data_IF_558755106506
#
_entry.id   IF_558755106506
#
_cell.length_a   1.000
_cell.length_b   1.000
_cell.length_c   1.000
_cell.angle_alpha   90.00
_cell.angle_beta   90.00
_cell.angle_gamma   90.00
#
_symmetry.space_group_name_H-M   'P 1'
#
loop_
_entity.id
_entity.type
_entity.pdbx_description
1 polymer ?
#
# COMPACT_ATOMS: atom_id res chain seq x y z
N UNK A 1 20.66 29.08 6.09
CA UNK A 1 21.25 28.52 5.19
C UNK A 1 21.03 26.94 6.08
N UNK A 2 20.21 26.32 5.15
CA UNK A 2 20.45 24.95 5.98
C UNK A 2 21.43 23.62 5.57
N UNK A 3 22.12 23.03 6.69
CA UNK A 3 23.08 22.77 6.36
C UNK A 3 22.66 21.17 5.71
N UNK A 4 23.33 20.73 4.63
CA UNK A 4 22.88 19.74 3.73
C UNK A 4 23.23 18.33 4.70
N UNK A 5 21.51 17.97 4.34
CA UNK A 5 21.63 16.29 5.29
C UNK A 5 22.86 15.97 4.79
N UNK A 6 23.02 14.62 5.77
CA UNK A 6 23.97 13.14 5.47
C UNK A 6 23.11 12.04 4.75
N UNK A 7 22.24 12.19 5.27
CA UNK A 7 20.99 10.93 4.48
C UNK A 7 19.92 11.39 4.00
N UNK A 8 19.41 10.70 3.07
CA UNK A 8 18.13 10.66 2.58
C UNK A 8 17.59 9.27 2.44
N UNK A 9 16.43 9.26 3.47
CA UNK A 9 15.49 8.62 2.87
C UNK A 9 14.10 9.00 1.95
N UNK A 10 13.90 7.29 1.72
CA UNK A 10 12.54 7.62 0.06
C UNK A 10 12.38 6.29 -0.23
N UNK A 11 11.14 5.57 -0.34
CA UNK A 11 10.73 4.90 -0.19
C UNK A 11 11.17 3.71 -1.70
N UNK A 12 11.24 4.81 -2.76
CA UNK A 12 11.35 4.94 -4.25
C UNK A 12 12.57 5.91 -4.97
N UNK A 13 13.16 5.06 -5.55
CA UNK A 13 14.20 5.86 -6.59
C UNK A 13 13.67 6.13 -8.39
N UNK A 14 12.71 5.81 -8.47
CA UNK A 14 12.60 5.32 -9.62
C UNK A 14 10.77 6.65 -10.02
N UNK A 15 10.31 7.29 -8.66
CA UNK A 15 9.56 8.46 -8.64
C UNK A 15 10.67 10.04 -9.19
N UNK A 16 9.46 10.80 -10.35
CA UNK A 16 10.29 12.17 -10.45
C UNK A 16 10.91 13.03 -9.09
N UNK A 17 9.91 13.08 -8.50
CA UNK A 17 10.53 14.04 -6.97
C UNK A 17 11.37 13.02 -6.57
N UNK A 18 11.33 11.75 -6.58
CA UNK A 18 12.69 10.91 -6.17
C UNK A 18 13.99 11.45 -6.08
N UNK A 19 14.06 11.13 -7.91
CA UNK A 19 15.14 11.43 -8.62
C UNK A 19 15.90 12.70 -8.46
N UNK A 20 14.55 13.79 -8.24
CA UNK A 20 15.12 15.42 -7.87
C UNK A 20 16.32 15.44 -7.02
N UNK A 21 15.47 14.99 -5.38
CA UNK A 21 15.52 15.16 -4.22
C UNK A 21 16.99 14.16 -3.97
N UNK A 22 17.53 13.06 -4.82
CA UNK A 22 18.27 11.88 -4.66
C UNK A 22 19.73 12.64 -5.58
N UNK A 23 19.50 13.21 -6.45
CA UNK A 23 20.38 14.48 -6.97
C UNK A 23 20.90 15.66 -6.53
N UNK A 24 19.87 16.44 -6.01
CA UNK A 24 20.19 17.84 -5.40
C UNK A 24 21.17 17.04 -4.15
N UNK A 25 21.14 16.16 -3.63
CA UNK A 25 21.85 15.51 -2.70
C UNK A 25 22.57 14.33 -2.73
N UNK A 26 23.50 14.88 -3.72
CA UNK A 26 24.39 13.46 -4.50
C UNK A 26 25.18 13.16 -3.65
N UNK A 27 25.69 13.69 -2.65
CA UNK A 27 27.00 13.76 -1.25
C UNK A 27 26.32 12.57 -0.04
N UNK A 28 24.75 12.82 -0.18
CA UNK A 28 24.40 12.52 1.02
C UNK A 28 24.15 10.62 0.90
N UNK A 29 23.98 9.72 1.86
CA UNK A 29 23.65 8.57 1.84
C UNK A 29 22.42 8.21 1.52
N UNK A 30 22.25 7.59 0.80
CA UNK A 30 20.74 7.32 0.16
C UNK A 30 20.23 6.15 0.73
N UNK A 31 19.01 5.90 1.67
CA UNK A 31 18.42 5.40 2.22
C UNK A 31 17.15 4.63 1.39
N UNK A 32 17.20 3.48 1.16
CA UNK A 32 15.82 2.84 0.81
C UNK A 32 15.00 2.62 2.08
N UNK A 33 13.32 2.97 2.42
CA UNK A 33 12.71 2.45 3.21
C UNK A 33 11.23 1.87 2.52
N UNK A 34 10.61 1.15 4.04
CA UNK A 34 9.03 1.11 3.44
C UNK A 34 8.55 -0.40 3.70
N UNK A 35 7.77 -0.83 3.52
CA UNK A 35 7.09 -2.33 3.64
C UNK A 35 7.72 -3.30 2.22
N UNK A 36 8.68 -2.45 1.10
CA UNK A 36 9.45 -3.12 0.68
C UNK A 36 9.12 -4.06 -0.20
N UNK A 37 7.10 -4.56 -0.29
CA UNK A 37 6.87 -5.41 -1.25
C UNK A 37 6.81 -5.25 -2.87
N UNK A 38 6.92 -4.16 -3.37
CA UNK A 38 7.58 -4.00 -4.81
C UNK A 38 9.27 -4.02 -5.16
N UNK A 39 9.92 -4.25 -4.17
CA UNK A 39 11.21 -5.14 -4.43
C UNK A 39 11.54 -6.28 -4.00
N UNK A 40 10.75 -7.05 -2.99
CA UNK A 40 10.88 -8.76 -2.90
C UNK A 40 9.89 -9.62 -3.84
N UNK A 41 8.89 -8.56 -4.65
CA UNK A 41 8.03 -9.14 -5.52
C UNK A 41 7.68 -8.14 -6.89
N UNK A 42 9.36 -8.10 -7.87
CA UNK A 42 9.02 -7.32 -8.70
C UNK A 42 8.64 -7.74 -9.84
N UNK A 43 8.60 -9.01 -10.08
CA UNK A 43 7.92 -9.85 -11.04
C UNK A 43 6.34 -9.75 -11.11
N UNK A 44 5.64 -10.03 -9.89
CA UNK A 44 4.12 -9.59 -10.36
C UNK A 44 3.67 -8.21 -10.15
N UNK A 45 4.90 -7.49 -9.76
CA UNK A 45 4.72 -6.20 -10.63
C UNK A 45 4.07 -5.42 -11.66
N UNK A 46 5.15 -6.41 -12.24
CA UNK A 46 5.99 -6.17 -13.85
C UNK A 46 4.88 -7.34 -14.90
N UNK A 47 4.27 -8.20 -14.25
CA UNK A 47 3.53 -9.52 -14.85
C UNK A 47 2.74 -9.11 -15.62
N UNK A 48 1.85 -8.15 -16.00
CA UNK A 48 0.55 -7.79 -16.67
C UNK A 48 1.52 -6.91 -18.02
N UNK A 49 2.85 -6.79 -17.87
CA UNK A 49 3.45 -5.46 -18.62
C UNK A 49 3.94 -6.08 -20.10
N UNK A 50 3.28 -5.41 -21.02
CA UNK A 50 4.55 -6.25 -22.43
C UNK A 50 6.00 -5.95 -22.13
N UNK A 51 6.70 -7.12 -23.23
CA UNK A 51 7.83 -6.84 -23.12
C UNK A 51 8.37 -5.28 -23.18
N UNK A 52 7.64 -4.70 -24.31
CA UNK A 52 7.85 -2.74 -24.45
C UNK A 52 8.22 -1.85 -23.05
N UNK A 53 6.71 -2.65 -22.16
CA UNK A 53 6.28 -1.65 -20.65
C UNK A 53 7.32 -2.35 -19.91
N UNK A 54 7.76 -3.67 -19.83
CA UNK A 54 8.69 -3.81 -18.76
C UNK A 54 10.38 -3.51 -19.13
N UNK A 55 10.28 -3.37 -20.02
CA UNK A 55 11.83 -2.50 -20.73
C UNK A 55 11.56 -1.16 -20.51
N UNK A 56 10.94 -0.51 -20.72
CA UNK A 56 10.35 1.15 -20.17
C UNK A 56 10.63 0.89 -18.83
N UNK A 57 10.04 0.51 -17.82
CA UNK A 57 9.81 0.79 -16.20
C UNK A 57 11.70 -0.62 -15.81
N UNK A 58 12.01 -1.32 -16.80
CA UNK A 58 13.39 -1.34 -16.62
C UNK A 58 14.62 -0.18 -15.62
N UNK A 59 15.22 -0.30 -15.25
CA UNK A 59 16.45 0.65 -14.83
C UNK A 59 17.08 1.37 -16.07
N UNK A 60 16.63 0.64 -17.02
CA UNK A 60 17.67 0.91 -18.65
C UNK A 60 16.19 1.63 -19.22
N UNK A 61 15.08 1.36 -19.26
CA UNK A 61 14.06 1.73 -19.97
C UNK A 61 13.81 2.70 -19.24
N UNK A 62 14.09 3.26 -18.11
CA UNK A 62 13.81 4.77 -17.48
C UNK A 62 14.61 5.73 -17.39
N UNK A 63 16.32 5.15 -17.44
CA UNK A 63 17.19 5.93 -17.89
C UNK A 63 16.98 6.46 -19.26
N UNK A 64 17.01 5.41 -20.42
CA UNK A 64 16.42 5.94 -21.70
C UNK A 64 15.43 6.79 -21.84
N UNK A 65 14.14 6.99 -21.15
CA UNK A 65 12.78 7.69 -21.31
C UNK A 65 13.09 9.19 -20.42
N UNK A 66 14.03 8.96 -19.47
CA UNK A 66 14.22 10.67 -18.69
C UNK A 66 15.17 11.09 -19.44
N UNK A 67 16.11 10.58 -19.98
CA UNK A 67 16.95 11.39 -21.28
C UNK A 67 16.54 11.81 -22.40
N UNK A 68 15.31 10.95 -23.17
CA UNK A 68 14.50 11.42 -24.09
C UNK A 68 13.68 12.47 -23.54
N UNK A 69 12.97 12.41 -22.49
CA UNK A 69 12.08 13.54 -22.32
C UNK A 69 13.04 14.94 -21.93
N UNK A 70 14.62 15.04 -21.57
CA UNK A 70 15.43 15.69 -20.83
C UNK A 70 15.37 16.85 -22.43
N UNK A 71 16.07 15.83 -23.42
CA UNK A 71 16.43 16.41 -24.33
C UNK A 71 15.15 16.77 -25.49
N UNK A 72 13.81 16.45 -25.07
CA UNK A 72 12.62 16.78 -25.51
C UNK A 72 12.75 18.43 -25.15
N UNK A 73 12.86 18.37 -23.68
CA UNK A 73 12.74 19.80 -22.97
C UNK A 73 13.51 20.68 -23.14
N UNK A 74 15.06 20.03 -24.03
CA UNK A 74 16.09 21.09 -23.92
C UNK A 74 15.66 21.77 -25.42
N UNK A 75 14.64 20.69 -26.16
CA UNK A 75 14.74 21.51 -27.30
C UNK A 75 13.65 22.22 -27.49
N UNK A 76 12.65 22.13 -26.75
CA UNK A 76 11.36 23.07 -26.47
C UNK A 76 11.94 24.00 -25.80
N UNK A 77 12.41 24.08 -25.14
CA UNK A 77 12.67 25.03 -24.20
C UNK A 77 14.28 25.60 -23.56
N UNK A 78 14.98 25.98 -24.65
CA UNK A 78 16.40 26.35 -25.25
C UNK A 78 17.12 27.16 -23.46
N UNK A 79 16.27 28.42 -23.85
CA UNK A 79 16.51 29.68 -22.93
C UNK A 79 16.27 29.15 -21.34
N UNK A 80 15.39 27.54 -21.02
CA UNK A 80 14.86 27.42 -19.53
C UNK A 80 15.63 26.59 -19.04
N UNK A 81 16.23 25.67 -19.69
CA UNK A 81 16.76 24.76 -19.17
C UNK A 81 18.51 24.82 -18.95
N UNK A 82 18.73 25.35 -17.70
CA UNK A 82 20.07 25.45 -17.31
C UNK A 82 20.98 24.21 -17.68
N UNK A 83 21.90 23.76 -18.02
CA UNK A 83 22.46 22.70 -18.01
C UNK A 83 22.67 21.88 -16.95
N UNK A 84 21.42 21.41 -16.66
CA UNK A 84 21.25 20.46 -15.47
C UNK A 84 22.37 19.41 -15.89
N UNK A 85 23.04 19.16 -15.34
CA UNK A 85 24.30 17.69 -14.89
C UNK A 85 23.42 16.98 -15.39
N UNK A 86 23.76 15.88 -15.86
CA UNK A 86 23.11 14.71 -16.31
C UNK A 86 22.00 13.99 -15.10
N UNK A 87 21.22 14.16 -14.44
CA UNK A 87 20.34 13.27 -14.10
C UNK A 87 20.60 11.70 -13.66
N UNK A 88 21.79 11.74 -12.90
CA UNK A 88 21.42 10.04 -12.94
C UNK A 88 20.41 9.17 -12.29
N UNK A 89 19.73 8.02 -12.69
CA UNK A 89 19.14 7.75 -11.58
C UNK A 89 19.66 7.05 -10.37
N UNK A 90 20.01 7.30 -9.43
CA UNK A 90 20.82 6.85 -8.47
C UNK A 90 20.44 5.88 -7.57
N UNK A 91 21.18 4.32 -7.45
CA UNK A 91 21.02 3.33 -6.56
C UNK A 91 20.72 4.37 -5.63
N UNK A 92 20.28 3.09 -4.54
CA UNK A 92 20.29 3.70 -3.01
C UNK A 92 21.68 2.64 -2.41
N UNK A 93 22.17 3.01 -1.46
CA UNK A 93 23.34 2.61 -0.84
C UNK A 93 22.81 1.83 0.44
N UNK A 94 21.73 1.79 0.88
CA UNK A 94 21.70 1.01 2.17
C UNK A 94 19.86 1.03 1.95
N UNK A 95 18.77 0.32 2.92
CA UNK A 95 17.80 0.09 2.94
C UNK A 95 17.60 -0.74 4.79
N UNK A 96 16.18 0.07 4.81
CA UNK A 96 15.28 -0.88 6.51
C UNK A 96 14.13 -0.75 5.76
N UNK A 97 13.65 -2.25 5.97
CA UNK A 97 12.64 -2.27 5.57
C UNK A 97 12.18 -2.97 6.95
N UNK A 98 10.48 -2.81 6.82
CA UNK A 98 9.58 -3.12 7.82
C UNK A 98 9.12 -4.59 8.17
N UNK A 99 9.23 -5.33 6.80
CA UNK A 99 8.92 -7.22 6.91
C UNK A 99 10.42 -7.63 6.46
N UNK A 100 10.27 -8.72 6.61
CA UNK A 100 11.62 -9.42 6.57
C UNK A 100 10.97 -10.17 4.94
N UNK A 101 12.06 -10.53 4.44
CA UNK A 101 12.26 -10.92 2.69
C UNK A 101 11.41 -12.35 2.46
N UNK A 102 10.53 -12.49 2.19
CA UNK A 102 9.72 -14.08 2.15
C UNK A 102 9.92 -14.36 0.91
N UNK A 103 9.83 -13.43 -0.03
CA UNK A 103 10.16 -14.22 -1.12
C UNK A 103 11.44 -14.70 -1.93
N UNK A 104 12.19 -14.49 -0.93
CA UNK A 104 13.83 -14.80 -1.44
C UNK A 104 14.59 -14.04 -2.48
N UNK A 105 13.70 -13.03 -3.23
CA UNK A 105 14.53 -12.18 -3.97
C UNK A 105 15.11 -10.83 -2.97
N UNK A 106 16.38 -10.98 -2.83
CA UNK A 106 17.53 -9.80 -2.69
C UNK A 106 17.12 -8.28 -3.50
N UNK A 107 16.84 -7.21 -2.86
CA UNK A 107 17.27 -5.95 -3.38
C UNK A 107 18.65 -5.89 -3.89
N UNK A 108 19.03 -5.02 -4.62
CA UNK A 108 20.23 -5.18 -5.80
C UNK A 108 21.77 -3.58 -4.38
N UNK A 109 20.72 -3.80 -3.36
CA UNK A 109 21.70 -2.91 -2.40
C UNK A 109 21.18 -3.50 -1.13
N UNK A 110 22.29 -3.34 -0.02
CA UNK A 110 22.60 -4.20 1.47
C UNK A 110 21.27 -3.31 2.38
N UNK A 111 20.58 -4.17 2.82
CA UNK A 111 19.43 -3.84 3.68
C UNK A 111 19.39 -4.76 4.83
N UNK A 112 18.51 -4.36 5.97
CA UNK A 112 17.98 -4.52 7.24
C UNK A 112 16.56 -4.54 7.21
N UNK A 113 16.46 -5.60 8.04
CA UNK A 113 14.71 -5.63 8.61
C UNK A 113 14.80 -5.30 9.80
N UNK A 114 13.66 -4.05 10.05
CA UNK A 114 13.31 -3.56 11.28
C UNK A 114 12.96 -4.71 12.59
N UNK A 115 13.56 -5.12 13.49
CA UNK A 115 13.09 -5.93 14.36
C UNK A 115 11.70 -5.60 14.73
N UNK A 116 10.46 -6.21 14.51
CA UNK A 116 9.16 -6.26 14.67
C UNK A 116 8.81 -5.88 16.08
N UNK A 117 9.62 -6.16 17.12
CA UNK A 117 9.14 -5.53 18.30
C UNK A 117 9.68 -4.03 17.93
N UNK A 118 10.65 -3.34 17.66
CA UNK A 118 11.29 -2.22 17.60
C UNK A 118 10.09 -1.35 17.12
N UNK A 119 9.13 -1.97 15.92
CA UNK A 119 8.57 -1.19 15.12
C UNK A 119 7.17 -1.02 15.97
N UNK A 120 6.69 -1.79 16.32
CA UNK A 120 5.66 -1.99 17.42
C UNK A 120 6.18 -0.76 18.85
N UNK A 121 6.99 -1.17 19.52
CA UNK A 121 7.30 0.38 20.01
C UNK A 121 7.45 1.81 19.55
N UNK A 122 8.13 1.89 18.43
CA UNK A 122 8.14 3.05 17.65
C UNK A 122 6.15 3.69 17.39
N UNK A 123 5.50 2.67 17.07
CA UNK A 123 4.24 2.74 16.39
C UNK A 123 3.15 3.14 17.95
N UNK A 124 3.42 2.56 19.00
CA UNK A 124 2.97 3.15 20.24
C UNK A 124 3.31 4.38 20.64
N UNK A 125 4.80 5.06 20.41
CA UNK A 125 5.48 6.36 20.75
C UNK A 125 4.37 7.01 20.29
N UNK A 126 4.41 6.65 18.61
CA UNK A 126 4.06 7.88 17.80
C UNK A 126 2.49 7.75 18.15
N UNK A 127 1.63 6.81 18.33
CA UNK A 127 -0.11 6.60 18.65
C UNK A 127 -0.09 7.50 19.99
N UNK A 128 1.02 7.26 21.24
CA UNK A 128 0.62 7.83 22.32
C UNK A 128 0.44 9.97 21.88
N UNK A 129 1.20 10.74 21.16
CA UNK A 129 0.94 11.82 20.76
C UNK A 129 -0.27 12.01 19.24
N UNK A 130 -1.12 11.22 19.07
CA UNK A 130 -1.92 11.20 18.40
C UNK A 130 -3.31 10.62 19.21
N UNK A 131 -4.64 12.01 19.45
CA UNK A 131 -6.09 11.63 19.40
C UNK A 131 -6.36 10.95 18.34
N UNK A 132 -6.56 9.38 19.39
CA UNK A 132 -6.93 8.11 18.45
C UNK A 132 -8.29 8.88 19.33
N UNK A 133 -9.29 9.04 19.46
CA UNK A 133 -10.46 8.38 19.74
C UNK A 133 -10.82 7.49 19.04
N UNK A 134 -11.35 6.45 19.35
CA UNK A 134 -12.41 5.17 19.07
C UNK A 134 -13.50 5.61 18.73
N UNK A 135 -13.78 6.65 17.52
CA UNK A 135 -14.65 7.01 16.96
C UNK A 135 -15.93 6.22 16.37
N UNK A 136 -16.01 5.23 16.69
CA UNK A 136 -16.47 4.09 16.07
C UNK A 136 -17.45 3.30 17.83
N UNK A 137 -18.72 3.14 17.88
CA UNK A 137 -19.01 2.40 18.79
C UNK A 137 -18.75 1.16 18.27
N UNK A 138 -17.93 0.39 18.64
CA UNK A 138 -17.92 -1.13 18.03
C UNK A 138 -18.60 -1.99 19.51
N UNK A 139 -19.34 -2.80 19.66
CA UNK A 139 -19.05 -3.33 20.82
C UNK A 139 -18.30 -4.47 20.48
N UNK A 140 -17.10 -4.34 21.49
CA UNK A 140 -15.83 -4.78 21.57
C UNK A 140 -15.90 -6.20 22.33
N UNK A 141 -17.01 -6.77 22.98
CA UNK A 141 -17.74 -8.02 23.83
C UNK A 141 -18.03 -9.02 21.92
N UNK A 142 -17.98 -8.61 21.08
CA UNK A 142 -18.59 -9.52 19.90
C UNK A 142 -17.77 -9.38 18.76
N UNK A 143 -17.72 -10.90 18.14
CA UNK A 143 -16.80 -11.06 17.04
C UNK A 143 -17.04 -9.38 16.10
N UNK A 144 -15.80 -9.68 15.29
CA UNK A 144 -16.39 -8.46 14.18
C UNK A 144 -15.24 -9.03 13.07
N UNK A 145 -15.61 -8.64 12.25
CA UNK A 145 -15.12 -8.52 10.32
C UNK A 145 -14.78 -6.97 10.60
N UNK A 146 -13.59 -6.86 9.72
CA UNK A 146 -12.80 -6.03 9.19
C UNK A 146 -12.71 -5.88 7.56
N UNK A 147 -12.99 -5.07 6.62
CA UNK A 147 -13.08 -4.75 5.65
C UNK A 147 -12.06 -3.58 5.32
N UNK A 148 -11.06 -3.82 4.83
CA UNK A 148 -9.61 -2.73 4.20
C UNK A 148 -9.83 -2.90 2.66
N UNK A 149 -10.44 -1.62 2.21
CA UNK A 149 -10.87 -1.38 0.92
C UNK A 149 -9.56 -1.09 0.09
N UNK A 150 -9.55 -1.08 -1.34
CA UNK A 150 -8.65 -0.45 -2.04
C UNK A 150 -9.60 0.45 -3.42
N UNK A 151 -7.92 0.99 -4.14
CA UNK A 151 -8.59 2.16 -5.03
C UNK A 151 -8.39 1.39 -6.69
N UNK A 152 -9.42 0.17 -6.57
CA UNK A 152 -9.19 -0.44 -7.96
C UNK A 152 -9.74 0.33 -9.04
N UNK A 153 -11.20 0.96 -8.78
CA UNK A 153 -11.39 1.93 -9.64
C UNK A 153 -11.27 3.03 -9.86
N UNK A 154 -10.72 3.95 -9.30
CA UNK A 154 -9.65 4.99 -9.26
C UNK A 154 -8.27 4.63 -10.19
N UNK A 155 -8.03 3.46 -9.64
CA UNK A 155 -6.86 3.27 -10.41
C UNK A 155 -6.84 2.62 -12.02
N UNK A 156 -8.63 2.43 -12.22
CA UNK A 156 -8.81 2.09 -14.05
C UNK A 156 -9.15 0.52 -14.28
N UNK A 157 -8.71 -0.20 -12.89
CA UNK A 157 -8.78 -1.35 -12.74
C UNK A 157 -9.85 -1.91 -13.46
N UNK A 158 -10.61 -1.61 -12.33
CA UNK A 158 -12.42 -2.31 -12.61
C UNK A 158 -13.24 -1.11 -12.81
N UNK A 159 -14.41 -1.34 -13.36
CA UNK A 159 -15.94 -0.27 -12.78
C UNK A 159 -15.75 -0.10 -11.24
N UNK A 160 -16.25 1.15 -10.89
CA UNK A 160 -16.89 1.51 -9.67
C UNK A 160 -17.70 0.19 -8.78
N UNK A 161 -18.79 -0.33 -10.07
CA UNK A 161 -19.66 -1.03 -9.67
C UNK A 161 -19.55 -2.62 -9.47
N UNK A 162 -18.42 -2.79 -10.38
CA UNK A 162 -17.19 -4.15 -10.15
C UNK A 162 -16.72 -4.28 -9.00
N UNK A 163 -15.93 -3.15 -8.95
CA UNK A 163 -15.51 -3.14 -7.26
C UNK A 163 -16.39 -3.56 -6.20
N UNK A 164 -17.21 -2.88 -6.21
CA UNK A 164 -18.58 -2.56 -4.58
C UNK A 164 -18.96 -4.37 -4.88
N UNK A 165 -19.45 -4.60 -6.43
CA UNK A 165 -20.02 -6.52 -6.51
C UNK A 165 -18.91 -7.26 -5.79
N UNK A 166 -17.68 -6.70 -6.28
CA UNK A 166 -16.48 -8.11 -5.86
C UNK A 166 -16.25 -8.03 -4.40
N UNK A 167 -16.28 -6.59 -3.66
CA UNK A 167 -16.32 -6.68 -1.95
C UNK A 167 -17.42 -7.02 -1.34
N UNK A 168 -18.61 -7.20 -1.85
CA UNK A 168 -19.90 -7.71 -1.71
C UNK A 168 -19.47 -9.69 -1.38
N UNK A 169 -19.04 -10.21 -2.84
CA UNK A 169 -19.12 -11.26 -2.96
C UNK A 169 -17.75 -11.74 -2.01
N UNK A 170 -16.89 -10.68 -2.02
CA UNK A 170 -15.86 -11.44 -1.05
C UNK A 170 -16.08 -11.72 0.16
N UNK A 171 -16.99 -10.65 0.93
CA UNK A 171 -17.19 -11.19 2.21
C UNK A 171 -17.64 -12.15 2.44
N UNK A 172 -19.09 -12.43 1.77
CA UNK A 172 -19.85 -13.36 1.44
C UNK A 172 -19.10 -14.40 1.07
N UNK A 173 -18.29 -15.09 0.70
CA UNK A 173 -17.95 -16.26 0.43
C UNK A 173 -16.96 -16.93 1.49
N UNK A 174 -16.50 -15.86 2.55
CA UNK A 174 -16.40 -16.33 3.58
C UNK A 174 -17.03 -16.85 4.92
N UNK A 175 -18.30 -16.63 4.35
CA UNK A 175 -19.37 -16.64 5.39
C UNK A 175 -18.98 -16.11 6.58
N UNK A 176 -19.01 -15.14 6.91
CA UNK A 176 -18.43 -14.60 8.31
C UNK A 176 -19.35 -15.26 9.95
N UNK A 177 -18.73 -15.45 10.62
CA UNK A 177 -19.61 -15.91 11.97
C UNK A 177 -20.48 -14.60 12.83
N UNK A 178 -19.86 -13.67 11.79
CA UNK A 178 -20.47 -12.32 12.79
C UNK A 178 -21.22 -11.38 11.58
N UNK A 179 -22.23 -11.00 11.34
CA UNK A 179 -23.02 -10.09 10.78
C UNK A 179 -22.04 -8.17 10.65
N UNK A 180 -21.12 -8.17 12.34
CA UNK A 180 -20.87 -6.81 12.05
C UNK A 180 -19.45 -6.38 11.54
N UNK A 181 -19.43 -5.43 10.40
CA UNK A 181 -18.34 -5.45 9.46
C UNK A 181 -17.97 -4.09 9.71
N UNK A 182 -16.53 -3.86 9.73
CA UNK A 182 -16.12 -2.61 10.25
C UNK A 182 -15.54 -2.61 8.37
N UNK A 183 -15.67 -1.49 7.83
CA UNK A 183 -14.96 -0.96 6.49
C UNK A 183 -13.78 0.18 7.03
N UNK A 184 -12.74 0.06 6.63
CA UNK A 184 -11.59 0.75 6.65
C UNK A 184 -11.17 0.92 5.53
N UNK A 185 -11.85 2.62 4.84
CA UNK A 185 -11.47 3.07 3.24
C UNK A 185 -10.12 3.15 3.42
N UNK A 186 -9.79 2.85 1.61
CA UNK A 186 -8.38 3.51 1.09
C UNK A 186 -8.32 4.60 1.42
N UNK A 187 -7.54 5.99 1.60
CA UNK A 187 -7.31 6.83 1.36
C UNK A 187 -7.29 8.20 -0.15
N UNK A 188 -8.05 6.88 -0.87
CA UNK A 188 -8.03 7.88 -2.49
C UNK A 188 -9.64 7.03 -2.60
N UNK A 189 -10.14 6.42 -1.85
CA UNK A 189 -11.89 6.01 -1.95
C UNK A 189 -12.62 7.64 -1.74
N UNK A 190 -14.08 7.18 -2.64
CA UNK A 190 -14.39 8.27 -2.48
C UNK A 190 -15.31 8.37 -1.77
N UNK A 191 -16.19 9.40 -0.67
CA UNK A 191 -16.99 9.32 0.10
C UNK A 191 -18.38 8.98 -0.16
N UNK A 192 -18.48 8.96 -1.57
CA UNK A 192 -19.62 8.11 -2.10
C UNK A 192 -19.68 6.93 -2.15
N UNK A 193 -18.20 6.31 -2.90
CA UNK A 193 -17.98 4.67 -3.30
C UNK A 193 -18.44 4.11 -1.78
N UNK A 194 -17.63 4.89 -0.55
CA UNK A 194 -17.97 4.13 0.59
C UNK A 194 -19.44 3.68 0.98
N UNK A 195 -20.28 4.92 0.97
CA UNK A 195 -21.43 4.71 1.41
C UNK A 195 -22.12 4.13 -0.11
N UNK A 196 -21.89 3.81 -0.84
CA UNK A 196 -22.73 2.67 -2.25
C UNK A 196 -22.22 1.59 -1.14
N UNK A 197 -20.94 1.38 -0.79
CA UNK A 197 -20.62 0.08 -0.61
C UNK A 197 -21.41 -0.42 0.65
N UNK A 198 -21.12 0.45 1.58
CA UNK A 198 -22.64 0.38 2.99
C UNK A 198 -23.62 -0.10 2.73
N UNK A 199 -24.24 0.94 1.74
CA UNK A 199 -26.14 0.26 1.34
C UNK A 199 -25.80 -0.94 1.04
N UNK A 200 -25.17 -1.35 0.26
CA UNK A 200 -25.07 -2.87 -0.69
C UNK A 200 -24.73 -3.65 0.54
N UNK A 201 -23.84 -3.81 1.39
CA UNK A 201 -23.67 -4.49 2.36
C UNK A 201 -25.00 -4.66 3.17
N UNK A 202 -25.01 -3.42 4.09
CA UNK A 202 -26.36 -3.75 4.53
C UNK A 202 -27.99 -4.32 3.94
N UNK A 203 -27.85 -4.21 2.71
CA UNK A 203 -28.92 -5.25 1.65
C UNK A 203 -28.79 -6.73 2.33
N UNK A 204 -27.51 -6.97 2.45
CA UNK A 204 -27.04 -8.42 2.43
C UNK A 204 -26.89 -8.49 4.02
N UNK A 205 -27.74 -8.34 5.36
CA UNK A 205 -27.81 -8.01 6.38
C UNK A 205 -26.70 -7.80 7.12
N UNK A 206 -25.75 -7.21 6.39
CA UNK A 206 -24.64 -6.94 7.55
C UNK A 206 -24.92 -5.47 8.41
N UNK A 207 -24.43 -5.42 9.61
CA UNK A 207 -24.57 -4.05 10.21
C UNK A 207 -23.18 -3.83 10.19
N UNK A 208 -22.72 -2.68 9.19
CA UNK A 208 -21.78 -1.83 8.56
C UNK A 208 -21.45 -1.11 9.28
N UNK A 209 -20.25 -0.94 9.96
CA UNK A 209 -19.45 0.59 10.96
C UNK A 209 -18.85 1.43 9.38
N UNK A 210 -18.44 2.21 9.84
CA UNK A 210 -17.51 3.02 8.61
C UNK A 210 -16.04 3.89 9.17
N UNK A 211 -15.50 3.13 9.35
CA UNK A 211 -13.76 4.46 10.15
C UNK A 211 -13.88 5.82 9.25
N UNK A 212 -14.70 6.48 8.91
CA UNK A 212 -15.03 7.73 8.07
C UNK A 212 -14.45 9.20 8.64
N UNK A 213 -14.08 9.20 9.86
CA UNK A 213 -13.12 10.55 10.58
C UNK A 213 -12.11 10.81 9.44
N UNK A 214 -11.61 11.95 9.44
CA UNK A 214 -10.22 12.58 8.38
C UNK A 214 -9.09 11.70 9.45
N UNK A 215 -8.99 11.46 10.39
CA UNK A 215 -7.78 11.09 11.29
C UNK A 215 -7.66 9.53 10.96
N UNK A 216 -9.00 8.84 10.63
CA UNK A 216 -8.46 7.11 11.07
C UNK A 216 -8.72 6.92 9.04
N UNK A 217 -9.22 7.61 8.47
CA UNK A 217 -9.05 7.75 6.93
C UNK A 217 -7.29 7.68 6.53
N UNK A 218 -7.06 8.37 7.04
CA UNK A 218 -5.16 8.91 6.20
C UNK A 218 -4.18 7.90 7.57
N UNK A 219 -4.40 7.77 8.78
CA UNK A 219 -4.13 7.09 9.53
C UNK A 219 -3.66 5.50 9.06
N UNK A 220 -2.11 4.83 8.95
CA UNK A 220 -2.66 3.58 8.98
C UNK A 220 -3.18 3.18 9.93
N UNK A 221 -3.90 1.87 9.96
CA UNK A 221 -5.28 0.82 10.48
C UNK A 221 -4.28 0.21 11.75
N UNK A 222 -2.96 -0.08 11.13
CA UNK A 222 -2.44 -0.65 12.34
C UNK A 222 -2.18 0.26 13.45
N UNK A 223 -1.89 1.40 13.55
CA UNK A 223 -1.96 1.91 14.76
C UNK A 223 -3.66 2.08 15.32
N UNK A 224 -4.32 1.88 14.70
CA UNK A 224 -6.04 1.90 15.50
C UNK A 224 -5.94 0.53 15.86
N UNK A 225 -5.35 -0.98 15.33
CA UNK A 225 -5.25 -1.61 16.22
C UNK A 225 -3.98 -2.09 17.42
N UNK A 226 -3.51 -1.38 16.68
CA UNK A 226 -2.36 -1.08 18.02
C UNK A 226 -2.93 -0.69 19.49
N UNK A 227 -3.92 0.85 19.02
CA UNK A 227 -4.34 1.20 20.33
C UNK A 227 -5.04 0.23 20.66
N UNK A 228 -6.21 -0.30 20.06
CA UNK A 228 -7.37 -1.08 20.12
C UNK A 228 -6.99 -3.15 21.55
N UNK A 229 -5.62 -3.07 20.49
CA UNK A 229 -4.82 -4.49 21.34
C UNK A 229 -3.93 -3.24 23.02
N UNK A 230 -4.11 -2.66 23.07
CA UNK A 230 -3.58 -1.25 24.06
C UNK A 230 -4.86 -2.04 25.22
N UNK A 231 -6.68 -1.80 24.75
CA UNK A 231 -7.21 -0.86 25.84
C UNK A 231 -8.10 -2.43 25.63
N UNK A 232 -7.79 -3.19 25.22
CA UNK A 232 -8.44 -4.27 24.96
C UNK A 232 -7.25 -5.69 24.53
N UNK A 233 -6.53 -6.37 25.13
CA UNK A 233 -5.94 -6.99 24.86
C UNK A 233 -6.35 -8.45 24.18
N UNK A 234 -6.07 -9.46 23.54
CA UNK A 234 -6.58 -10.37 22.39
C UNK A 234 -7.74 -10.36 21.94
N UNK A 235 -8.27 -9.42 21.52
CA UNK A 235 -9.40 -8.42 20.41
C UNK A 235 -8.85 -9.09 19.15
N UNK A 236 -7.90 -8.72 18.75
CA UNK A 236 -7.33 -8.99 17.21
C UNK A 236 -7.79 -10.34 17.17
N UNK A 237 -7.56 -11.44 18.39
CA UNK A 237 -7.88 -12.98 17.93
C UNK A 237 -9.56 -13.35 17.34
N UNK A 238 -10.06 -11.95 17.88
CA UNK A 238 -11.38 -12.05 17.74
C UNK A 238 -12.19 -11.34 16.32
N UNK A 239 -11.17 -10.43 15.64
CA UNK A 239 -11.68 -10.21 14.37
C UNK A 239 -10.74 -11.00 13.03
N UNK A 240 -12.00 -10.84 12.16
CA UNK A 240 -11.74 -11.20 10.64
C UNK A 240 -11.34 -10.15 10.01
N UNK A 241 -9.81 -10.74 9.33
CA UNK A 241 -9.58 -9.22 8.20
C UNK A 241 -9.80 -9.85 7.15
N UNK A 242 -10.31 -9.22 6.59
CA UNK A 242 -10.76 -9.28 4.87
C UNK A 242 -9.63 -7.71 3.96
N UNK A 243 -8.64 -8.11 3.28
CA UNK A 243 -8.00 -7.17 2.54
C UNK A 243 -7.57 -7.79 1.37
N UNK A 244 -7.37 -6.83 0.61
CA UNK A 244 -7.06 -7.31 -1.12
C UNK A 244 -5.73 -6.17 -1.47
N UNK A 245 -5.11 -5.82 0.02
CA UNK A 245 -3.84 -5.03 -0.07
C UNK A 245 -2.52 -5.64 0.40
N UNK A 246 -1.24 -5.26 0.78
CA UNK A 246 -0.44 -5.83 1.01
C UNK A 246 -0.61 -5.26 2.51
N UNK A 247 -1.51 -4.56 3.42
CA UNK A 247 -1.56 -4.66 4.80
C UNK A 247 -1.81 -5.97 5.11
N UNK A 248 -2.01 -7.18 4.17
CA UNK A 248 -1.69 -8.42 5.14
C UNK A 248 -0.64 -9.06 5.36
N UNK A 249 0.30 -8.56 5.32
CA UNK A 249 1.90 -8.23 5.83
C UNK A 249 2.00 -8.23 7.31
N UNK A 250 1.65 -6.32 7.42
CA UNK A 250 1.45 -6.01 8.75
C UNK A 250 0.34 -6.83 9.30
N UNK A 251 -0.66 -7.23 9.47
CA UNK A 251 -1.40 -7.99 10.24
C UNK A 251 -0.23 -9.35 10.47
N UNK A 252 0.03 -10.33 9.77
CA UNK A 252 0.63 -11.28 9.75
C UNK A 252 1.94 -10.91 10.89
N UNK A 253 2.45 -10.07 11.01
CA UNK A 253 3.89 -9.87 10.92
C UNK A 253 3.77 -9.41 12.55
N UNK A 254 2.82 -8.05 12.68
CA UNK A 254 2.49 -7.03 14.08
C UNK A 254 1.57 -7.56 15.08
N UNK A 255 0.18 -8.13 14.21
CA UNK A 255 -0.48 -8.96 15.20
C UNK A 255 -0.72 -10.58 14.86
N UNK A 256 -0.07 -11.55 14.52
CA UNK A 256 -0.09 -12.27 14.27
C UNK A 256 -1.35 -13.16 13.67
N UNK A 257 -2.28 -11.90 12.93
CA UNK A 257 -3.63 -12.35 12.88
C UNK A 257 -3.31 -13.20 11.14
N UNK A 258 -4.52 -14.13 10.72
CA UNK A 258 -4.45 -14.41 9.42
C UNK A 258 -5.19 -13.65 8.64
N UNK A 259 -5.44 -12.86 8.12
CA UNK A 259 -6.44 -12.33 6.97
C UNK A 259 -6.64 -12.95 6.15
N UNK A 260 -7.91 -12.79 5.62
CA UNK A 260 -8.89 -13.44 4.18
C UNK A 260 -7.98 -12.32 2.59
N UNK A 261 -7.43 -12.85 1.91
CA UNK A 261 -6.26 -12.32 1.45
C UNK A 261 -6.85 -12.06 -0.31
N UNK A 262 -6.38 -11.33 -1.02
CA UNK A 262 -7.00 -11.17 -2.32
C UNK A 262 -8.79 -11.34 -2.64
N UNK A 263 -9.17 -11.13 -3.76
CA UNK A 263 -10.28 -11.42 -4.33
C UNK A 263 -10.52 -12.99 -4.35
N UNK A 264 -9.45 -13.52 -5.13
CA UNK A 264 -9.58 -14.97 -5.57
C UNK A 264 -10.22 -15.12 -6.83
N UNK A 265 -9.36 -15.99 -7.80
CA UNK A 265 -9.34 -16.10 -9.50
C UNK A 265 -10.27 -15.88 -9.77
N UNK A 266 -11.81 -16.31 -9.39
CA UNK A 266 -13.48 -16.10 -9.91
C UNK A 266 -13.32 -14.32 -10.16
N UNK A 267 -13.50 -13.85 -9.00
CA UNK A 267 -13.61 -12.87 -8.89
C UNK A 267 -12.53 -11.71 -9.59
N UNK A 268 -11.35 -11.91 -9.68
CA UNK A 268 -10.21 -11.39 -10.29
C UNK A 268 -11.20 -11.25 -12.08
N UNK A 269 -11.14 -12.46 -12.80
CA UNK A 269 -11.03 -12.85 -13.93
C UNK A 269 -12.16 -12.72 -14.24
N UNK A 270 -13.71 -12.27 -13.23
CA UNK A 270 -14.81 -11.52 -13.63
C UNK A 270 -15.17 -10.26 -13.65
N UNK A 271 -14.14 -9.52 -12.92
CA UNK A 271 -14.74 -8.03 -12.47
C UNK A 271 -13.28 -7.18 -12.75
N UNK A 272 -12.31 -7.73 -13.08
CA UNK A 272 -11.06 -6.92 -13.59
C UNK A 272 -11.17 -6.63 -14.83
N UNK A 273 -10.50 -5.20 -15.16
CA UNK A 273 -10.30 -5.11 -16.76
C UNK A 273 -8.91 -6.30 -17.54
N UNK A 274 -9.40 -6.70 -18.24
CA UNK A 274 -8.76 -7.83 -18.79
C UNK A 274 -7.04 -7.72 -18.94
N UNK A 275 -6.85 -6.54 -19.30
CA UNK A 275 -5.51 -6.13 -19.05
C UNK A 275 -4.66 -6.25 -17.81
N UNK A 276 -5.81 -6.21 -16.75
CA UNK A 276 -5.51 -6.19 -15.49
C UNK A 276 -5.08 -7.40 -14.75
N UNK A 277 -6.18 -8.43 -15.27
CA UNK A 277 -6.70 -10.00 -14.58
C UNK A 277 -4.34 -10.60 -14.47
N UNK A 278 -3.75 -10.68 -15.43
CA UNK A 278 -2.66 -11.46 -14.93
C UNK A 278 -1.74 -11.20 -13.68
N UNK A 279 -2.21 -9.78 -13.71
CA UNK A 279 -0.84 -8.51 -12.65
C UNK A 279 -1.38 -8.89 -11.14
N UNK A 280 -3.21 -8.87 -11.31
CA UNK A 280 -3.70 -9.13 -10.17
C UNK A 280 -3.65 -10.78 -9.71
N UNK A 281 -3.80 -11.03 -10.62
CA UNK A 281 -3.84 -12.81 -9.92
C UNK A 281 -2.28 -13.07 -9.55
N UNK A 282 -1.27 -12.58 -10.33
CA UNK A 282 0.31 -12.45 -9.97
C UNK A 282 0.43 -12.27 -8.49
N UNK A 283 -0.08 -10.99 -8.68
CA UNK A 283 -0.13 -10.64 -6.79
C UNK A 283 -0.63 -11.07 -5.51
N UNK A 284 -1.91 -11.96 -6.17
CA UNK A 284 -2.56 -12.84 -4.90
C UNK A 284 -1.92 -13.92 -4.52
N UNK A 285 -0.90 -14.53 -5.36
CA UNK A 285 -0.04 -15.51 -5.14
C UNK A 285 0.92 -15.28 -4.16
N UNK A 286 1.63 -13.92 -4.70
CA UNK A 286 3.11 -13.92 -4.03
C UNK A 286 2.33 -12.95 -2.59
#
# INVERSE_FOLDING_TARGET
>A
DLAAPNEVYLSRNWQKGSIVLLNIFAQATKICYGDSIGLYFPESYFSDKDWWTRFRLSVVGLRLNYYRKKIQNILKYPKRTPLLKVLSLPDFDYGYFCFPNISGTAPPFKFETIPIDSLKVTFEKFISHISLETAVDIDLTKNFSVLLTSNFSEAGRMSCTDELTSYVKFVQSYQPETTILLIKPHPRDSKEKIELLKQRLVAESFTVLVLDNPIHFYIPFEFFLIKLEQTHPAIIKKIKFFTVSSACLSFWFLFRAKPYIGLGDGLVKQYFRADQVRGRLAHEKD
#
